data_IF_853678758048
#
_entry.id   IF_853678758048
#
_cell.length_a   1.000
_cell.length_b   1.000
_cell.length_c   1.000
_cell.angle_alpha   90.00
_cell.angle_beta   90.00
_cell.angle_gamma   90.00
#
_symmetry.space_group_name_H-M   'P 1'
#
loop_
_entity.id
_entity.type
_entity.pdbx_description
1 polymer ?
#
# COMPACT_ATOMS: atom_id res chain seq x y z
N UNK A 1 -28.10 24.14 -2.60
CA UNK A 1 -28.34 23.44 -4.03
C UNK A 1 -27.91 24.56 -4.79
N UNK A 2 -27.60 25.79 -4.84
CA UNK A 2 -27.33 26.75 -5.65
C UNK A 2 -25.75 26.39 -5.42
N UNK A 3 -24.47 26.10 -4.69
CA UNK A 3 -23.39 26.02 -4.97
C UNK A 3 -23.01 24.70 -5.36
N UNK A 4 -24.05 23.86 -5.41
CA UNK A 4 -23.79 22.42 -5.87
C UNK A 4 -24.17 22.59 -7.55
N UNK A 5 -24.24 23.36 -8.21
CA UNK A 5 -25.07 23.94 -9.64
C UNK A 5 -23.78 24.23 -10.56
N UNK A 6 -23.46 25.41 -9.79
CA UNK A 6 -21.86 26.08 -10.03
C UNK A 6 -20.78 25.13 -10.15
N UNK A 7 -20.43 24.12 -9.18
CA UNK A 7 -19.44 23.21 -8.96
C UNK A 7 -19.22 22.07 -10.27
N UNK A 8 -20.53 22.00 -10.77
CA UNK A 8 -20.52 21.00 -12.04
C UNK A 8 -20.27 22.02 -13.22
N UNK A 9 -20.67 23.27 -13.63
CA UNK A 9 -20.16 24.05 -14.37
C UNK A 9 -18.69 24.66 -14.92
N UNK A 10 -17.96 24.52 -13.44
CA UNK A 10 -16.69 24.66 -13.34
C UNK A 10 -15.72 23.38 -13.36
N UNK A 11 -16.33 21.62 -14.04
CA UNK A 11 -15.25 21.09 -13.87
C UNK A 11 -15.14 20.56 -14.90
N UNK A 12 -14.45 21.66 -15.92
CA UNK A 12 -13.85 21.47 -17.07
C UNK A 12 -12.99 20.24 -17.41
N UNK A 13 -13.40 19.35 -17.76
CA UNK A 13 -12.67 17.78 -17.94
C UNK A 13 -11.37 17.78 -18.24
N UNK A 14 -10.55 18.94 -18.39
CA UNK A 14 -9.30 18.80 -18.41
C UNK A 14 -8.84 19.18 -17.04
N UNK A 15 -9.24 18.99 -15.98
CA UNK A 15 -8.57 18.62 -14.28
C UNK A 15 -8.49 16.95 -13.88
N UNK A 16 -9.12 16.45 -14.83
CA UNK A 16 -9.25 14.50 -13.92
C UNK A 16 -8.27 14.35 -14.34
N UNK A 17 -7.34 13.21 -13.37
CA UNK A 17 -6.09 12.88 -13.27
C UNK A 17 -6.15 11.66 -14.61
N UNK A 18 -6.83 10.76 -14.61
CA UNK A 18 -6.80 9.65 -15.35
C UNK A 18 -8.06 9.27 -15.76
N UNK A 19 -8.85 9.59 -16.61
CA UNK A 19 -9.79 9.59 -17.37
C UNK A 19 -9.46 7.84 -18.19
N UNK A 20 -10.55 7.39 -18.53
CA UNK A 20 -10.74 5.86 -19.32
C UNK A 20 -10.49 6.21 -20.88
N UNK A 21 -9.89 5.95 -21.44
CA UNK A 21 -9.12 6.08 -22.48
C UNK A 21 -9.83 5.98 -23.94
N UNK A 22 -10.58 4.88 -23.11
CA UNK A 22 -11.87 4.24 -24.00
C UNK A 22 -13.15 4.81 -24.73
N UNK A 23 -13.19 5.89 -23.47
CA UNK A 23 -14.94 6.23 -23.33
C UNK A 23 -14.78 7.33 -24.26
N UNK A 24 -13.77 8.30 -24.78
CA UNK A 24 -13.97 8.62 -25.96
C UNK A 24 -14.26 8.71 -27.06
N UNK A 25 -14.09 7.11 -27.59
CA UNK A 25 -14.26 6.67 -28.63
C UNK A 25 -15.86 6.06 -28.57
N UNK A 26 -16.67 5.99 -27.77
CA UNK A 26 -18.08 5.69 -27.67
C UNK A 26 -18.90 6.22 -28.05
N UNK A 27 -20.01 5.97 -29.69
CA UNK A 27 -20.93 6.60 -29.56
C UNK A 27 -22.31 7.41 -29.04
N UNK A 28 -22.03 6.74 -27.78
CA UNK A 28 -22.58 8.12 -26.77
C UNK A 28 -21.47 8.45 -25.60
N UNK A 29 -21.00 9.31 -26.21
CA UNK A 29 -19.70 9.86 -24.83
C UNK A 29 -20.23 10.33 -23.68
N UNK A 30 -20.74 11.39 -24.47
CA UNK A 30 -21.91 12.14 -24.04
C UNK A 30 -22.48 12.04 -22.29
N UNK A 31 -23.33 11.22 -23.13
CA UNK A 31 -24.27 10.26 -22.15
C UNK A 31 -23.09 9.70 -21.20
N UNK A 32 -22.27 8.74 -21.35
CA UNK A 32 -20.96 8.45 -20.77
C UNK A 32 -21.00 9.49 -19.46
N UNK A 33 -20.38 11.06 -20.26
CA UNK A 33 -19.77 11.78 -19.12
C UNK A 33 -20.85 12.53 -18.23
N UNK A 34 -21.82 12.45 -18.50
CA UNK A 34 -22.53 13.13 -17.63
C UNK A 34 -22.98 11.81 -16.46
N UNK A 35 -23.12 10.75 -17.04
CA UNK A 35 -23.31 9.43 -16.27
C UNK A 35 -22.40 8.95 -15.09
N UNK A 36 -21.00 9.85 -15.82
CA UNK A 36 -19.91 9.59 -14.92
C UNK A 36 -20.22 10.72 -13.40
N UNK A 37 -20.03 11.91 -13.70
CA UNK A 37 -20.26 13.21 -13.07
C UNK A 37 -21.52 12.93 -11.68
N UNK A 38 -22.13 12.32 -12.34
CA UNK A 38 -23.69 11.89 -11.31
C UNK A 38 -23.36 10.42 -10.62
N UNK A 39 -22.62 9.68 -11.08
CA UNK A 39 -22.45 8.60 -9.83
C UNK A 39 -21.34 8.77 -9.09
N UNK A 40 -20.51 10.02 -9.56
CA UNK A 40 -19.52 10.21 -8.60
C UNK A 40 -19.91 11.14 -7.47
N UNK A 41 -20.48 12.09 -7.66
CA UNK A 41 -21.44 12.95 -7.50
C UNK A 41 -22.14 12.08 -5.94
N UNK A 42 -22.89 10.70 -6.23
CA UNK A 42 -23.67 10.11 -5.24
C UNK A 42 -22.87 9.59 -5.07
N UNK A 43 -21.99 8.92 -5.10
CA UNK A 43 -20.93 7.90 -4.34
C UNK A 43 -20.20 8.91 -3.40
N UNK A 44 -19.89 10.50 -3.67
CA UNK A 44 -19.15 11.18 -2.50
C UNK A 44 -20.43 11.70 -1.22
N UNK A 45 -21.81 12.30 -2.26
CA UNK A 45 -22.56 12.79 -0.68
C UNK A 45 -22.74 11.41 -0.05
N UNK A 46 -22.70 9.77 -0.71
CA UNK A 46 -23.37 8.89 0.28
C UNK A 46 -22.49 8.53 1.09
N UNK A 47 -21.29 8.43 0.79
CA UNK A 47 -20.00 7.72 1.30
C UNK A 47 -19.72 8.71 2.64
N UNK A 48 -19.90 10.30 2.41
CA UNK A 48 -19.84 11.01 3.50
C UNK A 48 -20.67 11.17 4.30
N UNK A 49 -22.04 11.08 3.79
CA UNK A 49 -23.40 10.86 4.59
C UNK A 49 -23.39 9.62 5.50
N UNK A 50 -22.71 8.20 5.47
CA UNK A 50 -22.86 6.95 5.76
C UNK A 50 -21.34 7.50 7.27
N UNK A 51 -20.23 8.06 6.96
CA UNK A 51 -19.31 8.43 7.65
C UNK A 51 -20.15 9.15 8.91
N UNK A 52 -20.48 10.06 8.34
CA UNK A 52 -21.04 10.75 9.28
C UNK A 52 -22.29 10.70 10.51
N UNK A 53 -23.20 9.73 9.59
CA UNK A 53 -23.96 8.69 10.68
C UNK A 53 -22.88 7.77 11.62
N UNK A 54 -21.61 7.66 11.37
CA UNK A 54 -21.05 6.34 11.82
C UNK A 54 -21.79 5.07 11.31
N UNK A 55 -22.81 5.25 10.65
CA UNK A 55 -23.54 3.59 9.95
C UNK A 55 -22.75 2.84 9.33
N UNK A 56 -21.78 2.58 9.19
CA UNK A 56 -20.64 1.90 8.06
C UNK A 56 -21.47 0.58 8.00
N UNK A 57 -22.17 -0.21 8.22
CA UNK A 57 -22.79 -1.27 7.71
C UNK A 57 -24.82 -0.87 7.58
N UNK A 58 -25.48 -1.24 6.85
CA UNK A 58 -24.75 -2.02 5.21
C UNK A 58 -24.08 -0.59 4.32
N UNK A 59 -23.90 0.36 4.46
CA UNK A 59 -23.53 1.17 3.26
C UNK A 59 -22.42 1.21 2.77
N UNK A 60 -21.39 0.96 3.72
CA UNK A 60 -20.09 1.31 3.98
C UNK A 60 -19.56 0.55 2.54
N UNK A 61 -19.30 -0.68 2.63
CA UNK A 61 -18.97 -1.65 1.76
C UNK A 61 -19.79 -1.45 0.38
N UNK A 62 -21.06 -1.50 0.23
CA UNK A 62 -21.96 -1.09 -0.44
C UNK A 62 -21.39 -0.04 -1.33
N UNK A 63 -21.55 1.31 -1.43
CA UNK A 63 -20.76 2.39 -1.59
C UNK A 63 -19.49 2.78 -2.24
N UNK A 64 -18.67 1.61 -1.60
CA UNK A 64 -16.99 1.78 -1.28
C UNK A 64 -17.18 0.77 -3.04
N UNK A 65 -18.25 -0.90 -3.16
CA UNK A 65 -18.09 -1.25 -3.96
C UNK A 65 -17.94 -0.58 -5.33
N UNK A 66 -19.09 0.62 -5.34
CA UNK A 66 -19.68 1.63 -6.44
C UNK A 66 -18.73 2.56 -6.95
N UNK A 67 -17.69 3.03 -5.67
CA UNK A 67 -16.50 3.23 -6.24
C UNK A 67 -15.37 2.47 -7.17
N UNK A 68 -15.39 1.17 -6.94
CA UNK A 68 -14.49 0.37 -7.68
C UNK A 68 -15.12 0.16 -9.09
N UNK A 69 -16.15 -0.18 -8.54
CA UNK A 69 -16.87 -0.03 -10.42
C UNK A 69 -16.68 1.19 -11.33
N UNK A 70 -16.87 2.24 -10.68
CA UNK A 70 -16.67 3.43 -10.88
C UNK A 70 -15.10 4.15 -11.53
N UNK A 71 -14.16 3.64 -10.57
CA UNK A 71 -12.66 3.34 -11.05
C UNK A 71 -12.69 2.94 -12.31
N UNK A 72 -12.89 1.48 -12.06
CA UNK A 72 -12.82 0.69 -13.62
C UNK A 72 -13.77 0.73 -14.69
N UNK A 73 -14.84 1.44 -14.42
CA UNK A 73 -15.75 1.86 -16.01
C UNK A 73 -14.91 3.22 -16.26
N UNK A 74 -15.07 4.07 -15.60
CA UNK A 74 -14.87 5.63 -16.24
C UNK A 74 -13.19 5.77 -15.65
N UNK A 75 -12.29 5.36 -15.11
CA UNK A 75 -10.66 5.58 -14.39
C UNK A 75 -10.77 6.81 -12.76
N UNK A 76 -9.88 7.28 -12.65
CA UNK A 76 -9.55 8.53 -12.07
C UNK A 76 -10.28 9.69 -12.34
N UNK A 77 -11.79 9.40 -12.86
CA UNK A 77 -12.17 10.71 -13.46
C UNK A 77 -12.55 12.27 -12.40
N UNK A 78 -11.55 12.15 -11.46
CA UNK A 78 -12.27 13.27 -10.37
C UNK A 78 -10.54 13.69 -10.21
N UNK A 79 -10.86 15.18 -9.66
CA UNK A 79 -9.73 16.14 -9.09
C UNK A 79 -8.54 15.37 -8.52
N UNK A 80 -7.34 15.55 -8.53
CA UNK A 80 -6.35 15.44 -7.33
C UNK A 80 -7.05 15.41 -6.01
N UNK A 81 -7.22 16.51 -5.78
CA UNK A 81 -7.81 17.42 -4.62
C UNK A 81 -8.86 16.06 -3.93
N UNK A 82 -9.69 15.48 -4.71
CA UNK A 82 -11.00 14.77 -4.10
C UNK A 82 -9.96 13.15 -4.07
N UNK A 83 -9.18 12.93 -5.20
CA UNK A 83 -8.17 12.07 -5.12
C UNK A 83 -8.09 11.94 -3.61
N UNK A 84 -6.91 12.62 -3.14
CA UNK A 84 -6.18 12.61 -1.46
C UNK A 84 -7.18 12.23 -0.92
N UNK A 85 -8.18 13.37 -0.85
CA UNK A 85 -9.86 13.20 0.08
C UNK A 85 -10.13 11.92 0.23
N UNK A 86 -10.67 10.95 -0.65
CA UNK A 86 -10.62 9.60 -0.58
C UNK A 86 -9.38 8.79 0.06
N UNK A 87 -7.94 8.91 -0.29
CA UNK A 87 -7.34 8.98 0.18
C UNK A 87 -7.26 8.56 1.71
N UNK A 88 -7.43 9.74 2.58
CA UNK A 88 -7.51 10.10 3.89
C UNK A 88 -8.52 10.13 4.28
N UNK A 89 -9.92 9.91 3.59
CA UNK A 89 -11.62 9.21 3.89
C UNK A 89 -11.03 7.26 4.65
N UNK A 90 -10.57 6.92 3.44
CA UNK A 90 -10.19 5.49 3.77
C UNK A 90 -8.85 5.11 4.90
N UNK A 91 -8.40 5.89 4.67
CA UNK A 91 -7.17 5.78 5.79
C UNK A 91 -7.95 6.11 7.41
N UNK A 92 -8.52 7.24 7.58
CA UNK A 92 -9.74 7.54 8.83
C UNK A 92 -9.98 6.28 8.74
N UNK A 93 -10.49 5.98 8.12
CA UNK A 93 -12.00 4.36 8.67
C UNK A 93 -11.48 3.30 9.17
N UNK A 94 -10.05 2.97 8.60
CA UNK A 94 -8.88 2.34 9.33
C UNK A 94 -8.16 2.53 10.63
N UNK A 95 -8.23 3.50 10.85
CA UNK A 95 -7.92 4.13 12.38
C UNK A 95 -9.10 4.26 13.62
N UNK A 96 -10.48 4.06 12.81
CA UNK A 96 -11.49 3.58 14.23
C UNK A 96 -10.87 2.89 14.46
N UNK A 97 -11.03 2.10 16.42
CA UNK A 97 -11.13 1.14 16.85
C UNK A 97 -12.46 0.29 16.78
N UNK A 98 -11.81 -0.97 17.12
CA UNK A 98 -12.75 -2.13 16.83
C UNK A 98 -13.61 -2.30 15.30
N UNK A 99 -12.94 -1.82 14.64
CA UNK A 99 -13.58 -1.96 13.12
C UNK A 99 -13.43 -3.45 12.52
N UNK A 100 -14.52 -3.31 12.09
CA UNK A 100 -14.88 -4.77 11.29
C UNK A 100 -14.09 -5.40 10.35
N UNK A 101 -12.68 -6.69 10.38
CA UNK A 101 -12.08 -6.91 9.51
C UNK A 101 -13.27 -6.97 7.86
N UNK A 102 -14.21 -7.02 7.84
CA UNK A 102 -14.88 -6.62 6.25
C UNK A 102 -14.85 -5.50 5.86
N UNK A 103 -14.99 -4.43 6.66
CA UNK A 103 -14.61 -3.12 6.74
C UNK A 103 -13.62 -2.56 6.10
N UNK A 104 -12.09 -3.32 7.04
CA UNK A 104 -11.06 -3.00 6.74
C UNK A 104 -10.52 -3.62 5.80
N UNK A 105 -10.96 -4.90 5.36
CA UNK A 105 -10.84 -5.46 3.78
C UNK A 105 -11.08 -4.40 3.15
N UNK A 106 -12.32 -3.77 2.50
CA UNK A 106 -12.50 -2.79 1.82
C UNK A 106 -11.65 -1.42 1.97
N UNK A 107 -11.93 -1.10 2.76
CA UNK A 107 -10.32 -0.36 2.83
C UNK A 107 -8.96 -0.64 2.12
N UNK A 108 -8.54 -1.90 2.46
CA UNK A 108 -7.45 -2.51 1.98
C UNK A 108 -7.94 -2.52 0.46
N UNK A 109 -8.44 -2.97 -0.27
CA UNK A 109 -9.21 -2.46 -1.73
C UNK A 109 -8.97 -1.60 -2.42
N UNK A 110 -9.49 -0.39 -1.76
CA UNK A 110 -9.81 0.60 -2.36
C UNK A 110 -8.39 1.21 -2.19
N UNK A 111 -7.86 1.54 -1.29
CA UNK A 111 -6.21 1.85 -0.90
C UNK A 111 -5.67 1.65 -2.27
N UNK A 112 -5.73 0.35 -2.56
CA UNK A 112 -4.88 -0.48 -3.10
C UNK A 112 -4.78 0.57 -4.42
N UNK A 113 -6.39 0.19 -5.11
CA UNK A 113 -6.71 0.38 -6.14
C UNK A 113 -6.48 1.93 -6.61
N UNK A 114 -6.55 2.98 -5.32
CA UNK A 114 -6.10 3.91 -5.51
C UNK A 114 -4.88 5.20 -5.30
N UNK A 115 -4.16 3.95 -4.74
CA UNK A 115 -2.44 4.43 -4.73
C UNK A 115 -1.82 3.60 -5.54
N UNK A 116 -2.18 2.60 -6.58
CA UNK A 116 -1.48 0.83 -7.18
C UNK A 116 -1.16 2.15 -8.29
N UNK A 117 -1.57 3.55 -9.22
CA UNK A 117 -1.02 4.50 -9.83
C UNK A 117 -0.34 5.40 -9.11
N UNK A 118 0.85 4.68 -8.25
CA UNK A 118 2.03 6.11 -7.78
C UNK A 118 2.38 6.92 -8.37
N UNK A 119 1.82 7.53 -9.92
CA UNK A 119 2.65 8.97 -10.93
C UNK A 119 1.37 9.61 -10.61
N UNK A 120 0.78 9.58 -10.59
CA UNK A 120 -0.38 10.41 -10.07
C UNK A 120 -0.52 11.50 -8.77
N UNK A 121 0.38 10.43 -7.60
CA UNK A 121 0.07 11.29 -6.31
C UNK A 121 1.55 11.66 -6.03
N UNK A 122 1.93 12.42 -5.67
CA UNK A 122 3.50 12.96 -5.43
C UNK A 122 3.56 12.83 -3.81
N UNK A 123 4.91 12.01 -3.54
CA UNK A 123 4.72 12.26 -1.68
C UNK A 123 4.84 13.81 -1.20
N UNK A 124 5.07 14.29 -1.73
CA UNK A 124 4.79 15.98 -1.12
C UNK A 124 3.03 16.27 -0.62
N UNK A 125 2.41 15.64 -1.73
CA UNK A 125 1.11 15.64 -1.27
C UNK A 125 0.28 14.86 -0.20
N UNK A 126 0.90 13.62 -0.25
CA UNK A 126 0.49 12.44 0.66
C UNK A 126 1.51 11.94 1.79
N UNK A 127 1.42 11.81 2.97
CA UNK A 127 2.36 11.10 4.02
C UNK A 127 1.08 9.78 4.81
N UNK A 128 1.34 8.77 4.35
CA UNK A 128 2.01 7.82 4.93
C UNK A 128 1.96 7.81 6.70
N UNK A 129 1.05 7.26 7.70
CA UNK A 129 1.40 6.69 8.97
C UNK A 129 1.66 5.21 8.64
N UNK A 130 2.47 4.61 8.62
CA UNK A 130 3.07 3.26 8.57
C UNK A 130 2.70 2.69 9.49
N UNK A 131 2.17 3.26 11.07
CA UNK A 131 1.73 2.73 12.27
C UNK A 131 0.09 1.99 12.18
N UNK A 132 -0.28 2.96 11.45
CA UNK A 132 -1.66 2.35 11.00
C UNK A 132 -2.00 0.96 10.43
N UNK A 133 -1.03 0.51 9.65
CA UNK A 133 -1.08 -1.04 8.36
C UNK A 133 -0.31 -1.49 9.58
N UNK A 134 0.77 -1.21 10.13
CA UNK A 134 1.38 -1.97 11.15
C UNK A 134 0.48 -2.47 12.30
N UNK A 135 -0.20 -1.60 13.04
CA UNK A 135 -1.38 -2.58 14.12
C UNK A 135 -2.31 -3.76 12.77
N UNK A 136 -2.51 -3.45 12.11
CA UNK A 136 -3.59 -4.35 10.75
C UNK A 136 -2.29 -5.60 10.36
N UNK A 137 -1.49 -5.52 10.34
CA UNK A 137 -0.42 -6.13 10.35
C UNK A 137 -0.35 -7.73 11.23
N UNK A 138 0.08 -6.96 12.17
CA UNK A 138 -0.11 -7.63 13.57
C UNK A 138 -1.36 -8.16 13.84
N UNK A 139 -2.00 -7.45 13.83
CA UNK A 139 -3.66 -8.16 14.36
C UNK A 139 -3.90 -9.48 13.57
N UNK A 140 -3.56 -9.26 12.08
CA UNK A 140 -3.88 -10.37 10.95
C UNK A 140 -3.23 -11.55 10.68
N UNK A 141 -1.66 -10.99 10.79
CA UNK A 141 -0.44 -12.34 10.09
C UNK A 141 -0.17 -12.57 11.52
N UNK A 142 0.16 -11.74 12.54
CA UNK A 142 1.30 -12.68 13.81
C UNK A 142 0.71 -12.60 15.18
N UNK A 143 -0.92 -12.55 14.98
CA UNK A 143 -1.49 -12.81 16.59
C UNK A 143 -1.93 -14.37 16.48
N UNK A 144 -1.32 -14.38 17.57
CA UNK A 144 -1.03 -15.71 17.70
C UNK A 144 -2.37 -16.39 18.68
N UNK A 145 -3.18 -15.84 19.20
CA UNK A 145 -3.92 -15.74 20.06
C UNK A 145 -5.39 -16.59 19.74
N UNK A 146 -5.57 -18.05 20.49
CA UNK A 146 -6.52 -18.80 19.95
C UNK A 146 -8.11 -18.24 19.85
N UNK A 147 -7.96 -16.92 19.85
CA UNK A 147 -9.71 -16.06 19.84
C UNK A 147 -9.78 -15.22 18.38
N UNK A 148 -8.84 -15.63 17.76
CA UNK A 148 -8.49 -15.31 16.10
C UNK A 148 -9.13 -16.52 15.51
N UNK A 149 -8.45 -17.88 15.99
CA UNK A 149 -9.67 -18.81 14.88
C UNK A 149 -10.92 -18.85 15.18
N UNK A 150 -11.55 -17.74 16.38
CA UNK A 150 -12.98 -17.79 16.19
C UNK A 150 -13.44 -16.88 15.27
N UNK A 151 -12.62 -15.89 14.90
CA UNK A 151 -12.92 -14.47 14.46
C UNK A 151 -13.08 -15.24 12.52
N UNK A 152 -14.42 -14.49 12.12
CA UNK A 152 -14.50 -15.23 10.82
C UNK A 152 -13.71 -14.16 9.69
N UNK A 153 -12.45 -14.14 9.45
CA UNK A 153 -11.77 -12.97 8.79
C UNK A 153 -12.66 -13.95 7.12
N UNK A 154 -12.33 -12.48 6.73
CA UNK A 154 -12.97 -12.30 4.98
C UNK A 154 -11.50 -13.21 4.38
N UNK A 155 -12.85 -14.02 3.43
CA UNK A 155 -11.40 -14.30 2.24
C UNK A 155 -10.50 -13.04 1.90
N UNK A 156 -9.02 -13.55 1.48
CA UNK A 156 -8.64 -13.00 1.00
C UNK A 156 -7.95 -11.51 1.83
N UNK A 157 -8.51 -11.46 2.94
CA UNK A 157 -8.02 -9.86 3.85
C UNK A 157 -6.49 -10.28 4.27
N UNK A 158 -5.89 -10.91 4.69
CA UNK A 158 -3.68 -10.77 4.19
C UNK A 158 -3.71 -10.87 3.05
N UNK A 159 -3.95 -10.82 2.01
CA UNK A 159 -3.63 -10.78 0.75
C UNK A 159 -3.97 -9.15 0.31
N UNK A 160 -5.15 -8.72 0.95
CA UNK A 160 -5.73 -7.55 0.35
C UNK A 160 -4.60 -6.75 0.98
N UNK A 161 -4.50 -6.74 2.36
CA UNK A 161 -3.60 -5.92 3.35
C UNK A 161 -2.33 -5.51 2.47
N UNK A 162 -1.52 -7.18 2.24
CA UNK A 162 -0.49 -6.85 1.81
C UNK A 162 -0.07 -6.28 0.67
N UNK A 163 -1.01 -6.21 -0.18
CA UNK A 163 -0.85 -5.04 -1.67
C UNK A 163 -1.33 -3.77 -0.27
N UNK A 164 -2.15 -3.26 0.03
CA UNK A 164 -2.71 -2.21 0.42
C UNK A 164 -1.23 -1.56 1.06
N UNK A 165 -0.07 -2.34 2.05
CA UNK A 165 0.88 -1.80 2.84
C UNK A 165 2.11 -1.49 1.46
N UNK A 166 1.96 -2.05 0.55
CA UNK A 166 2.56 -2.05 -0.97
C UNK A 166 2.60 -0.77 -1.50
N UNK A 167 1.26 -0.70 -1.87
CA UNK A 167 1.02 0.52 -2.46
C UNK A 167 0.90 2.22 -1.33
N UNK A 168 1.09 1.87 -0.12
CA UNK A 168 1.06 2.66 0.93
C UNK A 168 2.58 3.24 1.11
N UNK A 169 3.64 2.01 0.73
CA UNK A 169 4.88 2.49 1.29
C UNK A 169 5.86 3.54 1.01
N UNK A 170 5.41 3.75 -0.63
CA UNK A 170 6.23 4.87 -1.00
C UNK A 170 5.42 6.57 -0.22
N UNK A 171 4.98 6.29 -0.16
CA UNK A 171 4.47 7.64 0.58
C UNK A 171 4.25 7.52 2.15
N UNK A 172 4.87 6.78 2.89
CA UNK A 172 5.36 7.35 4.68
C UNK A 172 6.01 8.37 4.38
N UNK A 173 6.13 8.61 6.22
CA UNK A 173 6.96 10.10 6.22
C UNK A 173 8.10 9.41 5.83
N UNK A 174 9.44 10.49 6.00
CA UNK A 174 10.55 10.77 5.82
C UNK A 174 11.33 10.13 7.21
N UNK A 175 10.59 10.37 8.23
CA UNK A 175 11.27 9.68 9.11
C UNK A 175 10.87 8.24 9.60
N UNK A 176 9.54 7.83 8.97
CA UNK A 176 9.08 6.57 9.27
C UNK A 176 10.65 5.15 8.95
N UNK A 177 11.22 5.51 8.60
CA UNK A 177 12.63 4.60 7.99
C UNK A 177 13.07 4.21 9.42
N UNK A 178 13.45 5.33 10.49
CA UNK A 178 14.13 5.14 11.65
C UNK A 178 13.13 4.96 12.57
N UNK A 179 12.31 5.09 12.62
CA UNK A 179 10.95 4.56 13.45
C UNK A 179 10.86 2.91 13.72
N UNK A 180 10.78 3.13 12.30
CA UNK A 180 10.87 1.13 11.93
C UNK A 180 11.86 0.64 12.54
N UNK A 181 13.33 1.04 11.93
CA UNK A 181 14.48 0.61 12.42
C UNK A 181 14.10 0.81 13.76
N UNK A 182 14.07 1.57 14.84
CA UNK A 182 13.78 1.76 16.21
C UNK A 182 13.27 0.73 16.62
N UNK A 183 11.98 0.43 16.63
CA UNK A 183 10.93 -0.50 16.73
C UNK A 183 11.44 -2.34 16.68
N UNK A 184 11.95 -2.34 15.44
CA UNK A 184 12.91 -3.86 14.76
C UNK A 184 13.82 -4.38 15.40
N UNK A 185 14.91 -2.94 15.58
CA UNK A 185 16.41 -3.19 15.81
C UNK A 185 16.83 -4.50 17.18
N UNK A 186 15.96 -4.17 18.27
CA UNK A 186 15.74 -4.94 19.38
C UNK A 186 15.41 -6.49 18.62
N UNK A 187 15.10 -6.99 17.90
CA UNK A 187 14.11 -8.39 17.43
C UNK A 187 15.45 -8.74 16.39
N UNK A 188 16.21 -8.13 16.05
CA UNK A 188 17.20 -8.36 15.03
C UNK A 188 18.84 -9.27 15.40
N UNK A 189 18.36 -10.35 16.33
CA UNK A 189 19.17 -10.92 17.36
C UNK A 189 19.09 -12.54 16.62
N UNK A 190 20.27 -13.03 15.67
CA UNK A 190 19.70 -14.12 14.72
C UNK A 190 19.56 -15.27 15.59
N UNK A 191 19.89 -15.33 17.02
CA UNK A 191 19.47 -16.67 17.45
C UNK A 191 18.15 -16.85 18.07
N UNK A 192 17.17 -15.59 18.21
CA UNK A 192 16.05 -15.64 18.44
C UNK A 192 14.69 -15.78 17.36
N UNK A 193 13.58 -16.45 18.03
CA UNK A 193 12.89 -16.84 17.29
C UNK A 193 12.13 -15.35 16.77
N UNK A 194 11.96 -14.27 17.81
CA UNK A 194 11.67 -13.09 16.68
C UNK A 194 11.99 -12.37 15.60
N UNK A 195 13.19 -12.89 15.27
CA UNK A 195 14.26 -12.47 14.50
C UNK A 195 13.53 -12.48 12.60
N UNK A 196 12.47 -13.77 12.92
CA UNK A 196 12.13 -14.16 11.71
C UNK A 196 11.03 -13.61 10.78
N UNK A 197 10.41 -13.10 12.33
CA UNK A 197 8.83 -11.90 11.92
C UNK A 197 9.30 -10.80 12.28
N UNK A 198 10.71 -10.18 12.64
CA UNK A 198 11.14 -8.67 12.74
C UNK A 198 11.61 -8.56 10.85
N UNK A 199 12.26 -9.73 10.57
CA UNK A 199 12.51 -9.32 9.10
C UNK A 199 11.04 -9.68 8.43
N UNK A 200 9.75 -9.93 8.50
CA UNK A 200 9.39 -9.99 7.69
C UNK A 200 8.32 -8.17 7.94
N UNK A 201 8.49 -7.97 9.08
CA UNK A 201 8.15 -6.55 9.39
C UNK A 201 8.83 -5.96 8.20
N UNK A 202 10.10 -5.68 8.48
CA UNK A 202 11.43 -5.15 8.08
C UNK A 202 11.12 -5.22 6.46
N UNK A 203 10.91 -6.25 5.08
CA UNK A 203 10.39 -6.43 4.14
C UNK A 203 8.87 -5.48 3.96
N UNK A 204 7.82 -5.94 4.50
CA UNK A 204 6.89 -4.99 4.26
C UNK A 204 6.94 -3.46 4.81
N UNK A 205 7.54 -2.78 5.25
CA UNK A 205 7.68 -1.76 5.94
C UNK A 205 8.54 -0.81 5.30
N UNK A 206 9.56 -1.03 5.33
CA UNK A 206 10.66 -0.83 5.08
C UNK A 206 10.65 0.37 3.70
N UNK A 207 10.85 1.60 3.56
CA UNK A 207 10.75 2.16 2.33
C UNK A 207 11.89 2.19 1.44
N UNK A 208 12.17 1.41 0.03
CA UNK A 208 13.30 1.15 -0.39
C UNK A 208 13.14 2.32 -1.46
N UNK A 209 12.19 2.64 -2.46
CA UNK A 209 11.80 3.59 -3.13
C UNK A 209 11.99 5.40 -2.79
N UNK A 210 13.03 5.64 -1.84
CA UNK A 210 13.22 7.06 -1.45
C UNK A 210 13.98 7.91 -2.66
N UNK A 211 13.41 9.40 -2.57
CA UNK A 211 13.82 9.88 -3.73
C UNK A 211 15.82 10.30 -3.13
N UNK A 212 16.49 10.62 -4.22
CA UNK A 212 18.03 10.91 -4.28
C UNK A 212 18.03 11.47 -2.72
N UNK A 213 17.17 12.67 -2.66
CA UNK A 213 17.76 13.39 -1.22
C UNK A 213 17.62 13.34 -0.25
N UNK A 214 16.81 11.98 -0.16
CA UNK A 214 16.15 11.25 1.35
C UNK A 214 17.38 9.78 1.12
N UNK A 215 18.08 9.00 0.78
CA UNK A 215 18.80 8.10 0.52
C UNK A 215 19.34 7.99 1.90
N UNK A 216 19.89 9.20 2.43
CA UNK A 216 20.72 9.50 3.85
C UNK A 216 19.43 8.61 4.89
N UNK A 217 17.87 8.82 5.03
CA UNK A 217 16.91 8.39 5.62
C UNK A 217 16.34 7.27 5.14
N UNK A 218 16.77 6.95 4.17
CA UNK A 218 16.46 5.26 3.42
C UNK A 218 17.46 4.68 3.81
N UNK A 219 17.63 3.73 2.64
CA UNK A 219 18.26 2.39 3.16
C UNK A 219 19.82 2.49 3.25
N UNK A 220 20.47 3.98 3.70
CA UNK A 220 21.41 4.25 4.22
C UNK A 220 21.50 3.68 5.37
N UNK A 221 20.61 3.77 6.08
CA UNK A 221 20.45 3.40 7.95
C UNK A 221 20.30 1.98 8.25
N UNK A 222 20.42 0.98 7.22
CA UNK A 222 20.30 -0.21 7.47
C UNK A 222 20.98 -1.29 6.84
N UNK A 223 21.03 -0.85 5.68
CA UNK A 223 21.78 -1.24 4.53
C UNK A 223 22.95 -2.46 4.80
N UNK A 224 24.21 -1.47 5.19
CA UNK A 224 25.74 -2.01 5.62
C UNK A 224 25.27 -2.46 7.41
N UNK A 225 24.45 -2.37 8.09
CA UNK A 225 23.82 -3.29 9.58
C UNK A 225 23.25 -4.55 8.76
N UNK A 226 22.82 -4.65 7.63
CA UNK A 226 21.83 -5.96 7.14
C UNK A 226 22.80 -6.89 6.36
N UNK A 227 23.55 -6.36 5.62
CA UNK A 227 25.08 -7.04 4.82
C UNK A 227 25.75 -7.47 6.25
N UNK A 228 26.08 -6.49 7.08
CA UNK A 228 27.31 -7.47 8.17
C UNK A 228 26.34 -8.75 8.91
N UNK A 229 25.29 -8.35 9.02
CA UNK A 229 24.19 -9.43 9.49
C UNK A 229 24.70 -10.76 8.56
N UNK A 230 24.29 -10.63 7.42
CA UNK A 230 24.57 -11.71 6.09
C UNK A 230 25.25 -12.17 5.73
N UNK A 231 26.25 -11.18 6.00
CA UNK A 231 28.34 -12.01 5.96
C UNK A 231 28.36 -12.66 7.09
N UNK A 232 27.80 -12.26 8.28
CA UNK A 232 28.53 -12.99 9.48
C UNK A 232 27.36 -14.23 9.97
N UNK A 233 26.40 -14.78 9.44
CA UNK A 233 24.95 -16.03 9.75
C UNK A 233 25.09 -16.57 8.60
N UNK A 234 26.35 -17.18 8.19
CA UNK A 234 26.33 -17.97 7.11
C UNK A 234 26.11 -19.37 7.36
N UNK A 235 24.83 -19.46 8.00
CA UNK A 235 24.39 -20.90 8.61
C UNK A 235 22.75 -21.16 8.31
N UNK A 236 22.05 -20.70 6.79
CA UNK A 236 20.81 -20.71 6.34
C UNK A 236 19.92 -20.96 7.47
N UNK A 237 19.54 -20.10 8.05
CA UNK A 237 18.43 -20.01 9.40
C UNK A 237 17.09 -20.05 8.53
N UNK A 238 16.05 -20.53 9.03
CA UNK A 238 14.78 -20.16 8.22
C UNK A 238 14.55 -19.04 7.77
N UNK A 239 15.35 -17.83 8.80
CA UNK A 239 14.29 -16.67 8.09
C UNK A 239 14.91 -15.72 6.88
N UNK A 240 16.08 -16.72 5.89
CA UNK A 240 16.63 -16.61 4.84
C UNK A 240 15.42 -16.85 3.74
N UNK A 241 14.42 -18.34 4.46
CA UNK A 241 13.13 -18.64 3.38
C UNK A 241 11.92 -17.44 3.79
N UNK A 242 11.76 -17.08 4.98
CA UNK A 242 10.72 -15.80 5.83
C UNK A 242 10.86 -15.15 4.78
N UNK A 243 11.94 -14.10 4.65
CA UNK A 243 11.70 -13.05 3.72
C UNK A 243 11.00 -12.96 2.06
N UNK A 244 10.70 -14.51 1.84
CA UNK A 244 9.87 -14.57 0.78
C UNK A 244 8.23 -15.42 0.67
N UNK A 245 7.62 -15.94 1.88
CA UNK A 245 6.03 -16.08 1.97
C UNK A 245 4.98 -15.03 1.40
N UNK A 246 5.62 -13.72 1.57
CA UNK A 246 4.84 -12.67 1.02
C UNK A 246 4.22 -12.97 -0.60
N UNK A 247 3.74 -13.50 -1.05
CA UNK A 247 3.14 -14.20 -2.52
C UNK A 247 3.41 -14.84 -3.18
N UNK A 248 2.36 -16.64 -3.48
CA UNK A 248 2.61 -16.81 -4.56
C UNK A 248 3.12 -16.97 -6.02
N UNK A 249 4.36 -16.69 -5.88
CA UNK A 249 4.51 -17.09 -7.19
C UNK A 249 6.08 -18.20 -7.58
N UNK A 250 5.47 -19.20 -8.10
CA UNK A 250 6.01 -20.61 -8.57
C UNK A 250 6.78 -21.34 -7.76
N UNK A 251 6.29 -22.61 -7.45
CA UNK A 251 6.85 -23.84 -7.47
C UNK A 251 7.77 -23.88 -8.61
N UNK A 252 9.20 -23.85 -7.92
CA UNK A 252 10.34 -24.22 -8.29
C UNK A 252 11.30 -24.15 -7.20
N UNK A 253 11.49 -25.82 -7.11
CA UNK A 253 13.02 -26.27 -6.75
C UNK A 253 13.74 -25.35 -5.46
N UNK A 254 13.94 -26.19 -4.61
CA UNK A 254 14.75 -26.14 -3.58
C UNK A 254 16.33 -26.04 -3.43
N UNK A 255 16.88 -25.67 -4.53
CA UNK A 255 17.97 -25.29 -4.72
C UNK A 255 18.33 -23.86 -5.24
N UNK A 256 17.63 -22.84 -4.65
CA UNK A 256 17.04 -21.39 -5.50
C UNK A 256 17.11 -20.28 -4.28
N UNK A 257 17.65 -20.79 -2.78
CA UNK A 257 17.80 -19.77 -2.06
C UNK A 257 18.97 -19.18 -2.14
N UNK A 258 19.70 -19.58 -2.93
CA UNK A 258 20.95 -18.22 -2.41
C UNK A 258 20.71 -17.15 -3.48
N UNK A 259 19.70 -17.12 -4.89
CA UNK A 259 19.12 -16.60 -6.09
C UNK A 259 17.96 -15.33 -5.40
N UNK A 260 17.30 -15.81 -3.92
CA UNK A 260 16.04 -14.75 -4.33
C UNK A 260 16.26 -13.50 -3.55
N UNK A 261 17.32 -13.32 -2.18
CA UNK A 261 18.20 -12.37 -1.66
C UNK A 261 18.57 -11.75 -2.85
N UNK A 262 19.17 -12.36 -3.38
CA UNK A 262 20.05 -11.95 -5.04
C UNK A 262 19.10 -11.17 -5.88
N UNK A 263 17.62 -11.09 -5.88
CA UNK A 263 16.48 -10.10 -6.45
C UNK A 263 16.34 -9.05 -5.86
N UNK A 264 16.57 -9.26 -4.67
CA UNK A 264 16.00 -8.18 -3.52
C UNK A 264 17.07 -6.83 -3.43
N UNK A 265 18.52 -7.82 -2.99
CA UNK A 265 19.44 -6.90 -3.42
C UNK A 265 19.89 -6.38 -4.34
N UNK A 266 19.57 -7.33 -5.65
CA UNK A 266 19.58 -6.85 -7.10
C UNK A 266 18.66 -5.51 -7.52
N UNK A 267 16.92 -5.98 -6.91
CA UNK A 267 16.63 -5.20 -7.12
C UNK A 267 16.86 -3.51 -6.23
N UNK A 268 17.36 -3.56 -4.88
CA UNK A 268 18.10 -2.11 -4.19
C UNK A 268 19.12 -1.54 -5.29
N UNK A 269 20.43 -2.69 -5.82
CA UNK A 269 21.56 -2.15 -6.51
C UNK A 269 21.23 -2.14 -7.41
N UNK A 270 19.98 -2.81 -8.80
CA UNK A 270 19.77 -2.39 -10.08
C UNK A 270 18.97 -0.24 -9.93
N UNK A 271 18.20 -0.42 -8.74
CA UNK A 271 18.01 0.67 -8.57
C UNK A 271 18.93 2.08 -8.52
N UNK A 272 19.90 1.46 -7.90
CA UNK A 272 21.12 2.31 -7.17
C UNK A 272 22.12 2.45 -8.44
N UNK A 273 22.30 1.38 -9.39
CA UNK A 273 23.15 1.30 -10.42
C UNK A 273 23.23 2.25 -11.63
N UNK A 274 21.76 2.79 -11.64
CA UNK A 274 21.64 4.01 -12.70
C UNK A 274 22.37 4.92 -12.69
N UNK A 275 23.58 5.43 -11.24
CA UNK A 275 24.17 6.18 -11.22
C UNK A 275 25.84 5.92 -10.92
N UNK A 276 26.20 4.10 -10.14
CA UNK A 276 28.02 4.41 -10.01
C UNK A 276 28.20 3.08 -10.42
N UNK A 277 29.07 3.13 -11.07
CA UNK A 277 29.96 2.19 -12.19
C UNK A 277 31.16 0.64 -11.09
N UNK A 278 30.96 1.49 -10.13
CA UNK A 278 32.29 0.87 -9.09
C UNK A 278 32.56 -0.18 -8.33
N UNK A 279 30.47 -0.88 -8.15
CA UNK A 279 30.26 -1.68 -7.48
C UNK A 279 30.11 -3.59 -8.34
N UNK A 280 30.99 -3.67 -9.69
CA UNK A 280 30.90 -4.77 -10.37
C UNK A 280 31.74 -5.54 -10.16
N UNK A 281 32.68 -5.14 -9.38
CA UNK A 281 33.64 -6.65 -8.70
C UNK A 281 33.49 -7.58 -7.40
N UNK A 282 32.07 -7.31 -7.14
CA UNK A 282 31.33 -8.01 -5.72
C UNK A 282 30.45 -9.59 -6.09
N UNK A 283 30.23 -9.23 -7.55
CA UNK A 283 29.02 -10.59 -7.64
C UNK A 283 29.36 -11.40 -9.33
N UNK A 284 30.94 -11.18 -9.09
CA UNK A 284 31.20 -11.91 -10.56
C UNK A 284 32.38 -13.47 -9.57
#
# INVERSE_FOLDING_TARGET
MHDSEQYIETMGHDNFQKPNVYNKFLPFRDAVNQQSLQSFKEICETLSRIIQLRELRPGFPLWSSKLQQFISLYGLCFTKSDHLKFIHLYLSVLSIPDLNYSNAKTCFDILDELLNKSRLIQRDDLLVDWRILYAWVKLILFNNDENYSLLALPNDVEKSLLYCVRSCRPYFSATATQEILDEFRPWLCPFDSAFSDAMCYLDLFLPVHLPPKLHDQGFKLWLPEFLSIWETVCNNPDWEQVSFKTNATQKIDLESNRMKLSRYVASIITSSHRMDSSFLFFFY
#
